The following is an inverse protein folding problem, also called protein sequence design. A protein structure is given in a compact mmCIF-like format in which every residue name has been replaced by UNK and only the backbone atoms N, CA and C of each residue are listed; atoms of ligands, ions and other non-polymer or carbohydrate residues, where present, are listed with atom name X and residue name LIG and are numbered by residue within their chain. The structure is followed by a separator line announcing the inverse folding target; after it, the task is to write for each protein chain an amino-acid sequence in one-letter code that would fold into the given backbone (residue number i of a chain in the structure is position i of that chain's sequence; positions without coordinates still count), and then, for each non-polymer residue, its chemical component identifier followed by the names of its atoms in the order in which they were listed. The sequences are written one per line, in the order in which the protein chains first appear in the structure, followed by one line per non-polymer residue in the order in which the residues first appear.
data_IF_767304403696
#
_entry.id   IF_767304403696
#
_cell.length_a   1.000
_cell.length_b   1.000
_cell.length_c   1.000
_cell.angle_alpha   90.00
_cell.angle_beta   90.00
_cell.angle_gamma   90.00
#
_symmetry.space_group_name_H-M   'P 1'
#
loop_
_entity.id
_entity.type
_entity.pdbx_description
1 polymer ?
#
# COMPACT_ATOMS: atom_id res chain seq x y z
N UNK A 1 5.53 -13.94 18.81
CA UNK A 1 4.19 -13.30 19.34
C UNK A 1 4.00 -12.83 18.14
N UNK A 2 2.12 -13.67 17.68
CA UNK A 2 1.86 -13.04 16.57
C UNK A 2 1.26 -11.99 16.53
N UNK A 3 1.14 -10.51 16.05
CA UNK A 3 0.54 -9.59 16.07
C UNK A 3 -0.53 -9.83 15.28
N UNK A 4 -1.61 -9.81 16.20
CA UNK A 4 -2.56 -10.22 15.38
C UNK A 4 -3.31 -8.83 14.46
N UNK A 5 -4.10 -9.04 12.85
CA UNK A 5 -4.44 -8.18 12.43
C UNK A 5 -5.89 -7.48 13.48
N UNK A 6 -5.97 -6.62 13.99
CA UNK A 6 -6.73 -6.02 14.55
C UNK A 6 -7.49 -5.43 13.49
N UNK A 7 -8.72 -5.75 13.31
CA UNK A 7 -9.43 -5.00 12.42
C UNK A 7 -9.93 -3.93 12.94
N UNK A 8 -9.61 -2.73 12.37
CA UNK A 8 -9.60 -1.22 12.74
C UNK A 8 -11.20 -1.31 12.80
N UNK A 9 -11.52 -1.35 13.65
CA UNK A 9 -13.39 -1.06 14.03
C UNK A 9 -14.15 0.00 13.56
N UNK A 10 -15.06 0.05 12.86
CA UNK A 10 -15.69 1.92 12.26
C UNK A 10 -15.73 2.39 13.19
N UNK A 11 -14.76 3.48 14.10
CA UNK A 11 -15.56 4.17 15.00
C UNK A 11 -14.45 5.26 16.03
N UNK A 12 -13.38 5.64 14.94
CA UNK A 12 -12.73 6.64 15.70
C UNK A 12 -12.74 7.54 14.60
N UNK A 13 -12.97 8.56 14.89
CA UNK A 13 -13.29 10.47 14.20
C UNK A 13 -12.09 10.91 13.93
N UNK A 14 -10.52 10.28 14.29
CA UNK A 14 -9.62 10.74 14.21
C UNK A 14 -8.44 9.97 13.41
N UNK A 15 -7.99 11.13 12.74
CA UNK A 15 -6.58 10.01 11.87
C UNK A 15 -5.67 9.23 13.11
N UNK A 16 -5.30 8.31 12.56
CA UNK A 16 -4.37 7.45 13.32
C UNK A 16 -3.08 7.61 12.67
N UNK A 17 -1.92 7.46 13.84
CA UNK A 17 -0.74 7.49 14.02
C UNK A 17 -0.39 6.00 13.99
N UNK A 18 0.54 5.47 13.60
CA UNK A 18 1.03 4.23 13.69
C UNK A 18 2.39 3.83 13.22
N UNK A 19 3.15 3.67 14.49
CA UNK A 19 4.65 3.30 14.11
C UNK A 19 4.76 1.52 13.47
N UNK A 20 5.27 1.46 12.26
CA UNK A 20 5.44 -0.09 12.20
C UNK A 20 6.83 -0.38 12.10
N UNK A 21 7.03 -1.49 12.70
CA UNK A 21 8.83 -2.24 12.66
C UNK A 21 7.63 -3.33 11.96
N UNK A 22 9.78 -4.07 11.14
CA UNK A 22 9.88 -5.14 10.83
C UNK A 22 11.12 -5.66 10.62
N UNK A 23 11.59 -6.77 11.25
CA UNK A 23 12.36 -7.09 11.69
C UNK A 23 12.90 -7.94 10.78
N UNK A 24 12.26 -8.66 10.12
CA UNK A 24 12.83 -9.47 8.78
C UNK A 24 11.82 -9.28 7.85
N UNK A 25 12.94 -9.70 6.17
CA UNK A 25 12.43 -9.37 4.83
C UNK A 25 11.54 -10.65 4.71
N UNK A 26 10.36 -10.35 4.35
CA UNK A 26 8.68 -10.87 4.09
C UNK A 26 8.69 -11.41 3.03
N UNK A 27 9.46 -10.42 2.23
CA UNK A 27 8.76 -10.62 0.51
C UNK A 27 7.79 -9.52 0.55
N UNK A 28 6.93 -10.07 -1.02
CA UNK A 28 5.88 -8.63 -1.57
C UNK A 28 4.76 -9.20 -0.27
N UNK A 29 4.43 -8.16 -0.30
CA UNK A 29 2.58 -8.26 0.71
C UNK A 29 1.95 -7.76 0.08
N UNK A 30 0.15 -8.19 0.00
CA UNK A 30 -0.69 -7.45 -0.56
C UNK A 30 -1.24 -5.99 0.79
N UNK A 31 -1.48 -5.53 0.64
CA UNK A 31 -1.93 -4.78 1.46
C UNK A 31 -3.67 -3.93 1.21
N UNK A 32 -4.55 -3.87 1.53
CA UNK A 32 -5.30 -3.44 1.07
C UNK A 32 -6.13 -1.97 2.17
N UNK A 33 -5.40 -0.73 1.79
CA UNK A 33 -5.81 0.27 2.73
C UNK A 33 -7.38 0.83 2.27
N UNK A 34 -7.79 0.81 3.50
CA UNK A 34 -9.12 1.47 3.71
C UNK A 34 -9.67 3.02 4.16
N UNK A 35 -7.95 3.83 4.19
CA UNK A 35 -7.79 4.62 4.54
C UNK A 35 -6.86 5.86 3.61
N UNK A 36 -6.82 6.76 3.27
CA UNK A 36 -5.41 7.42 2.87
C UNK A 36 -4.08 7.34 3.86
N UNK A 37 -3.00 7.28 3.61
CA UNK A 37 -1.65 7.04 4.32
C UNK A 37 -0.77 8.22 3.95
N UNK A 38 -0.12 8.53 4.66
CA UNK A 38 1.39 9.54 4.29
C UNK A 38 2.23 9.38 5.51
N UNK A 39 3.44 8.66 4.47
CA UNK A 39 4.12 7.30 5.84
C UNK A 39 5.35 8.09 5.16
N UNK A 40 6.47 7.82 6.37
CA UNK A 40 7.75 8.49 6.33
C UNK A 40 8.26 6.88 6.24
N UNK A 41 10.00 6.92 6.04
CA UNK A 41 10.83 5.75 6.41
C UNK A 41 11.75 6.37 6.71
N UNK A 42 11.77 5.49 8.33
CA UNK A 42 12.94 5.97 9.27
C UNK A 42 14.21 5.17 8.86
N UNK A 43 14.35 4.13 8.62
CA UNK A 43 15.15 3.35 8.92
C UNK A 43 14.76 1.77 8.01
N UNK A 44 15.69 1.47 6.55
CA UNK A 44 15.57 0.40 6.12
C UNK A 44 14.72 1.00 4.97
N UNK A 45 14.56 0.03 3.99
CA UNK A 45 13.97 0.75 2.47
C UNK A 45 12.73 -0.08 2.23
N UNK A 46 11.48 0.60 0.95
CA UNK A 46 10.62 0.07 0.96
C UNK A 46 10.02 -0.27 -0.59
N UNK A 47 10.14 -1.47 -0.84
CA UNK A 47 9.77 -1.46 -2.55
C UNK A 47 8.39 -1.30 -2.68
N UNK A 48 7.56 -0.67 -3.37
CA UNK A 48 6.11 -0.16 -4.13
C UNK A 48 6.12 -0.85 -5.35
N UNK A 49 5.55 -1.90 -5.11
CA UNK A 49 5.23 -2.65 -6.86
C UNK A 49 3.72 -2.16 -7.44
N UNK A 50 3.55 -1.34 -8.73
CA UNK A 50 2.69 -1.08 -9.41
C UNK A 50 2.57 -1.75 -10.66
N UNK A 51 1.79 -2.16 -11.61
CA UNK A 51 2.05 -2.90 -12.83
C UNK A 51 3.19 -3.50 -12.83
N UNK A 52 3.75 -3.19 -13.88
CA UNK A 52 5.55 -3.54 -14.12
C UNK A 52 6.04 -2.90 -13.08
N UNK A 53 6.50 -1.80 -12.49
CA UNK A 53 7.12 -0.92 -12.22
C UNK A 53 7.48 -1.05 -10.99
N UNK A 54 8.43 -0.89 -10.25
CA UNK A 54 8.94 -0.84 -8.53
C UNK A 54 9.59 -0.02 -8.20
N UNK A 55 8.66 0.67 -7.09
CA UNK A 55 9.87 1.97 -6.71
C UNK A 55 10.41 1.57 -5.11
N UNK A 56 11.35 2.32 -5.27
CA UNK A 56 12.21 1.73 -4.17
C UNK A 56 12.03 3.12 -3.47
N UNK A 57 11.68 3.17 -1.93
CA UNK A 57 12.49 4.19 -1.25
C UNK A 57 12.94 3.82 0.10
N UNK A 58 13.53 4.80 0.30
CA UNK A 58 15.15 4.44 1.55
C UNK A 58 14.61 5.18 2.68
N UNK A 59 15.37 5.40 3.94
CA UNK A 59 15.61 6.09 4.95
C UNK A 59 15.76 7.67 4.55
N UNK A 60 14.04 8.70 4.94
CA UNK A 60 14.13 9.96 5.07
C UNK A 60 13.20 10.30 3.65
N UNK A 61 12.42 9.16 3.19
CA UNK A 61 11.45 9.01 2.05
C UNK A 61 10.11 9.46 2.61
N UNK A 62 9.40 10.05 1.60
CA UNK A 62 7.94 10.34 1.67
C UNK A 62 7.34 8.98 1.09
N UNK A 63 6.03 8.70 1.51
CA UNK A 63 5.19 8.14 0.67
C UNK A 63 3.76 8.53 0.84
N UNK A 64 2.66 8.48 -0.47
CA UNK A 64 1.54 8.71 0.18
C UNK A 64 0.58 7.45 -0.88
N UNK A 65 -0.12 6.68 -0.08
CA UNK A 65 -1.07 5.73 -0.37
C UNK A 65 -2.41 6.31 -0.91
N UNK A 66 -3.20 6.10 -1.62
CA UNK A 66 -4.55 5.89 -1.75
C UNK A 66 -5.26 5.38 -1.23
N UNK A 67 -6.58 5.17 -1.41
CA UNK A 67 -7.63 3.94 -0.51
C UNK A 67 -7.25 3.26 -1.55
N UNK A 68 -7.15 1.42 -1.33
CA UNK A 68 -6.74 0.52 -2.15
C UNK A 68 -5.82 -0.67 -2.05
N UNK A 69 -5.46 -1.60 -3.39
CA UNK A 69 -4.98 -2.42 -3.40
C UNK A 69 -3.63 -2.60 -3.19
N UNK A 70 -2.50 -2.25 -2.70
CA UNK A 70 -1.16 -1.82 -2.75
C UNK A 70 0.14 -3.11 -2.59
N UNK A 71 0.89 -3.38 -3.17
CA UNK A 71 1.88 -4.64 -3.02
C UNK A 71 3.70 -3.78 -2.73
N UNK A 72 3.74 -4.08 -1.42
CA UNK A 72 5.21 -3.66 -0.89
C UNK A 72 5.92 -4.75 -0.47
N UNK A 73 7.06 -4.24 0.04
CA UNK A 73 7.70 -5.23 0.84
C UNK A 73 8.58 -4.05 1.61
N UNK A 74 9.14 -4.96 2.76
CA UNK A 74 9.64 -3.85 3.33
C UNK A 74 11.15 -4.55 3.65
N UNK A 75 12.34 -3.97 3.81
CA UNK A 75 13.31 -4.45 3.48
C UNK A 75 14.43 -4.22 5.04
N UNK A 76 14.49 -4.51 5.96
CA UNK A 76 15.50 -4.22 6.84
C UNK A 76 16.97 -3.80 6.46
N UNK A 77 17.33 -2.71 7.14
CA UNK A 77 18.95 -2.29 7.01
C UNK A 77 20.07 -3.11 8.17
N UNK A 78 21.11 -4.28 7.51
CA UNK A 78 21.54 -4.80 8.35
C UNK A 78 20.43 -5.84 9.61
N UNK A 79 21.26 -5.68 10.99
CA UNK A 79 20.74 -5.71 12.13
C UNK A 79 19.79 -5.01 12.54
N UNK A 80 18.97 -3.92 11.83
CA UNK A 80 18.21 -2.48 12.18
C UNK A 80 16.56 -2.72 11.52
N UNK A 81 15.79 -3.20 12.51
CA UNK A 81 14.32 -3.21 11.80
C UNK A 81 14.22 -2.26 10.68
N UNK A 82 13.44 -2.23 9.61
CA UNK A 82 12.65 -1.17 8.47
C UNK A 82 11.39 -0.80 9.73
N UNK A 83 11.40 0.66 9.85
CA UNK A 83 10.92 1.48 10.53
C UNK A 83 10.30 2.27 9.43
N UNK A 84 8.78 2.23 9.95
CA UNK A 84 8.51 3.83 9.24
C UNK A 84 7.17 4.27 10.12
N UNK A 85 6.67 5.81 10.06
CA UNK A 85 5.47 6.18 10.74
C UNK A 85 4.57 6.61 9.77
N UNK A 86 3.37 6.15 10.05
CA UNK A 86 2.49 6.62 9.07
C UNK A 86 1.35 7.45 9.76
N UNK A 87 0.73 8.16 9.19
CA UNK A 87 -0.85 8.74 9.35
C UNK A 87 -1.92 8.46 8.46
N UNK A 88 -2.85 7.76 8.87
CA UNK A 88 -4.03 7.32 7.94
C UNK A 88 -5.19 8.56 8.48
N UNK A 89 -5.97 8.56 7.48
CA UNK A 89 -6.60 9.53 7.26
C UNK A 89 -7.91 8.96 6.32
N UNK A 90 -9.48 9.87 6.73
CA UNK A 90 -10.34 9.72 6.16
C UNK A 90 -10.70 10.98 5.38
N UNK A 91 -11.91 11.07 3.85
CA UNK A 91 -11.53 12.00 3.41
C UNK A 91 -12.25 13.26 4.67
N UNK A 92 -13.43 12.53 5.26
CA UNK A 92 -14.01 13.91 6.35
C UNK A 92 -12.71 14.10 7.15
N UNK A 93 -12.14 13.67 7.87
CA UNK A 93 -10.66 13.95 8.41
C UNK A 93 -9.79 15.24 8.12
N UNK A 94 -9.44 14.82 6.72
CA UNK A 94 -8.67 15.99 6.05
C UNK A 94 -9.68 16.86 5.96
N UNK A 95 -10.84 16.73 5.18
CA UNK A 95 -11.82 17.68 4.82
C UNK A 95 -12.10 19.05 6.31
N UNK A 96 -11.90 18.30 7.24
CA UNK A 96 -11.71 19.16 8.44
C UNK A 96 -10.83 20.11 9.06
N UNK A 97 -9.25 19.13 8.70
CA UNK A 97 -8.09 19.95 8.90
C UNK A 97 -7.87 20.94 8.08
N UNK A 98 -8.46 20.82 6.37
CA UNK A 98 -8.69 22.02 5.99
C UNK A 98 -9.22 23.27 6.15
N UNK A 99 -10.22 22.87 6.72
CA UNK A 99 -11.12 23.79 6.96
C UNK A 99 -10.72 24.74 7.99
N UNK A 100 -9.98 24.13 9.10
CA UNK A 100 -9.85 24.13 10.17
C UNK A 100 -8.25 25.43 9.75
N UNK A 101 -7.45 24.69 8.90
CA UNK A 101 -6.27 25.62 8.42
C UNK A 101 -7.02 26.81 7.77
N UNK A 102 -7.98 27.00 6.98
CA UNK A 102 -8.75 28.01 6.47
C UNK A 102 -8.80 28.85 7.57
N UNK A 103 -10.17 28.50 8.12
CA UNK A 103 -10.95 29.26 9.42
C UNK A 103 -10.13 29.66 10.31
N UNK A 104 -9.75 29.08 11.26
CA UNK A 104 -8.79 29.01 12.06
C UNK A 104 -7.22 29.99 11.98
N UNK A 105 -6.76 29.28 11.07
CA UNK A 105 -5.39 30.12 10.84
C UNK A 105 -4.93 30.96 9.89
N UNK A 106 -6.56 31.44 8.90
CA UNK A 106 -6.18 32.41 7.53
C UNK A 106 -5.56 31.56 6.74
N UNK A 107 -5.54 30.15 6.42
CA UNK A 107 -4.29 29.62 5.57
C UNK A 107 -5.08 29.37 4.74
N UNK A 108 -4.79 30.35 3.36
CA UNK A 108 -6.09 29.96 2.22
C UNK A 108 -4.84 28.69 1.19
N UNK A 109 -5.80 27.70 1.16
CA UNK A 109 -5.46 26.94 0.17
C UNK A 109 -5.78 27.39 -1.74
N UNK A 110 -4.76 27.38 -1.98
CA UNK A 110 -4.81 28.03 -3.86
C UNK A 110 -5.12 26.55 -4.30
N UNK A 111 -6.77 27.06 -4.76
CA UNK A 111 -7.11 25.46 -5.86
C UNK A 111 -6.16 25.08 -6.44
N UNK A 112 -5.66 23.63 -7.20
CA UNK A 112 -4.86 24.03 -8.03
C UNK A 112 -5.10 23.80 -9.47
N UNK A 113 -4.69 24.98 -10.14
CA UNK A 113 -5.07 25.54 -11.55
C UNK A 113 -5.39 24.36 -12.18
N UNK A 114 -6.79 24.52 -13.08
CA UNK A 114 -7.11 22.94 -13.69
C UNK A 114 -6.62 22.74 -15.14
N UNK A 115 -5.75 23.64 -15.21
CA UNK A 115 -4.51 23.73 -16.69
C UNK A 115 -3.26 22.73 -16.34
N UNK A 116 -2.98 21.94 -15.87
CA UNK A 116 -1.91 21.23 -16.48
C UNK A 116 -2.65 19.64 -17.02
N UNK A 117 -2.88 19.16 -18.25
CA UNK A 117 -3.14 18.11 -18.58
C UNK A 117 -2.21 16.62 -17.47
N UNK A 118 -3.70 15.48 -17.38
CA UNK A 118 -3.49 14.67 -16.75
C UNK A 118 -2.17 13.99 -16.92
N UNK A 119 -1.28 14.30 -16.31
CA UNK A 119 0.48 13.58 -16.74
C UNK A 119 -0.41 12.27 -16.19
N UNK A 120 -0.08 10.68 -17.34
CA UNK A 120 -0.18 9.34 -17.65
C UNK A 120 0.38 9.14 -16.23
N UNK A 121 0.30 9.58 -14.93
CA UNK A 121 0.64 8.50 -13.64
C UNK A 121 -0.76 9.38 -12.62
N UNK A 122 -1.48 8.47 -13.05
CA UNK A 122 -2.94 8.35 -12.13
C UNK A 122 -2.42 7.12 -10.95
N UNK A 123 -1.12 6.76 -10.63
CA UNK A 123 -0.55 5.73 -9.85
C UNK A 123 -1.56 6.61 -8.00
N UNK A 124 -1.94 5.17 -7.56
CA UNK A 124 -2.32 5.71 -6.05
C UNK A 124 -1.41 6.24 -5.21
N UNK A 125 -0.40 5.81 -5.43
CA UNK A 125 0.73 6.01 -4.57
C UNK A 125 2.04 6.80 -5.22
N UNK A 126 2.50 8.09 -4.87
CA UNK A 126 3.43 9.50 -5.10
C UNK A 126 4.47 9.67 -4.04
N UNK A 127 5.41 9.09 -4.34
CA UNK A 127 7.02 9.17 -3.21
C UNK A 127 7.87 10.23 -3.73
N UNK A 128 8.25 10.71 -2.57
CA UNK A 128 9.53 12.07 -2.56
C UNK A 128 10.28 11.84 -1.38
N UNK A 129 11.41 12.76 -1.41
CA UNK A 129 12.24 12.67 -0.29
C UNK A 129 11.76 13.90 0.29
N UNK A 130 11.35 13.55 1.67
CA UNK A 130 11.33 14.87 2.73
C UNK A 130 12.10 16.03 3.06
N UNK A 131 11.90 16.56 2.96
CA UNK A 131 12.26 18.59 3.31
C UNK A 131 12.48 18.36 4.72
N UNK A 132 13.51 19.18 4.66
CA UNK A 132 14.25 19.39 6.61
C UNK A 132 12.98 19.68 7.38
N UNK A 133 12.21 20.35 7.43
CA UNK A 133 11.13 20.96 8.64
C UNK A 133 9.93 19.50 8.71
N UNK A 134 9.66 18.66 7.32
CA UNK A 134 9.02 17.50 7.58
C UNK A 134 9.56 16.20 8.10
N UNK A 135 11.33 16.25 7.70
CA UNK A 135 12.18 15.09 8.48
C UNK A 135 12.13 15.61 10.34
N UNK A 136 11.97 16.45 10.42
CA UNK A 136 12.15 16.77 11.71
C UNK A 136 10.39 16.96 13.06
N UNK A 137 9.95 16.97 11.64
CA UNK A 137 8.51 16.60 12.10
C UNK A 137 8.31 15.04 12.58
N UNK A 138 8.92 14.17 11.65
CA UNK A 138 8.69 12.59 12.05
C UNK A 138 9.47 12.54 12.53
N UNK A 139 10.71 12.79 13.18
CA UNK A 139 11.80 12.44 14.35
C UNK A 139 11.14 12.96 15.67
N UNK A 140 10.34 14.46 15.88
CA UNK A 140 9.42 14.58 17.02
C UNK A 140 8.23 13.74 16.93
N UNK A 141 7.12 13.55 15.96
CA UNK A 141 6.34 11.87 16.25
C UNK A 141 6.84 11.32 16.84
N UNK A 142 8.35 10.41 16.31
CA UNK A 142 8.51 9.36 16.83
C UNK A 142 9.76 10.02 18.50
N UNK A 143 9.59 10.62 19.19
CA UNK A 143 9.49 10.67 20.52
C UNK A 143 8.49 11.03 20.90
N UNK A 144 7.20 11.23 20.93
CA UNK A 144 5.73 10.96 21.29
C UNK A 144 5.65 9.79 21.65
N UNK A 145 5.86 9.10 20.34
CA UNK A 145 5.42 7.63 20.52
C UNK A 145 5.96 6.57 21.19
N UNK A 146 6.89 7.59 22.15
CA UNK A 146 7.62 6.05 23.22
C UNK A 146 6.83 6.53 24.42
N UNK A 147 6.00 7.50 24.15
CA UNK A 147 4.74 7.71 25.47
C UNK A 147 3.45 6.93 25.34
N UNK A 148 3.54 6.12 25.99
CA UNK A 148 1.82 5.47 26.05
C UNK A 148 0.71 6.20 26.12
N UNK A 149 0.53 7.69 26.68
CA UNK A 149 -0.10 8.56 26.20
C UNK A 149 -0.51 9.15 25.15
N UNK A 150 0.38 9.54 24.60
CA UNK A 150 0.30 9.63 23.47
C UNK A 150 0.08 8.98 22.12
N UNK A 151 -0.10 7.54 22.37
CA UNK A 151 -0.32 6.13 21.50
C UNK A 151 -1.82 5.96 21.62
N UNK A 152 -2.78 6.96 22.48
CA UNK A 152 -3.93 6.70 22.68
C UNK A 152 -5.19 7.93 23.11
N UNK A 153 -3.92 9.39 22.56
CA UNK A 153 -4.89 10.59 22.42
C UNK A 153 -4.82 10.76 20.99
N UNK A 154 -6.44 10.84 21.08
CA UNK A 154 -6.88 11.33 19.61
C UNK A 154 -6.78 12.21 18.99
N UNK A 155 -6.72 13.35 20.57
CA UNK A 155 -6.78 15.10 20.35
C UNK A 155 -5.08 15.43 19.30
N UNK A 156 -4.16 14.39 20.64
CA UNK A 156 -2.84 14.74 20.32
C UNK A 156 -2.51 14.27 18.66
N UNK A 157 -3.25 12.83 18.39
CA UNK A 157 -3.09 12.72 17.02
C UNK A 157 -3.65 13.74 15.80
N UNK A 158 -4.50 14.17 15.92
CA UNK A 158 -5.24 15.47 15.55
C UNK A 158 -4.37 16.57 15.26
N UNK A 159 -3.91 16.71 16.07
CA UNK A 159 -3.12 17.94 16.50
C UNK A 159 -1.71 17.75 15.31
N UNK A 160 -1.08 16.95 15.93
CA UNK A 160 -0.03 16.41 14.26
C UNK A 160 -0.31 16.24 13.26
N UNK A 161 -1.65 15.83 12.74
CA UNK A 161 -2.12 15.46 11.63
C UNK A 161 -2.22 17.27 11.10
N UNK A 162 -2.97 17.83 11.67
CA UNK A 162 -2.80 19.15 11.61
C UNK A 162 -2.00 19.77 11.00
N UNK A 163 -0.73 19.80 11.90
CA UNK A 163 0.94 20.11 11.88
C UNK A 163 0.86 19.42 10.45
N UNK A 164 1.15 18.18 10.47
CA UNK A 164 2.08 17.51 8.92
C UNK A 164 1.04 17.89 7.71
N UNK A 165 -0.13 18.39 7.41
CA UNK A 165 -0.80 18.60 6.61
C UNK A 165 -0.35 20.11 6.17
N UNK A 166 -0.71 21.00 7.05
CA UNK A 166 0.07 22.21 7.16
C UNK A 166 1.60 22.51 6.62
N UNK A 167 2.59 21.75 6.87
CA UNK A 167 3.99 21.21 6.50
C UNK A 167 4.05 20.76 5.10
N UNK A 168 2.76 19.95 4.80
CA UNK A 168 2.98 19.62 3.00
C UNK A 168 2.42 20.63 2.26
N UNK A 169 1.48 21.04 2.88
CA UNK A 169 0.19 22.32 1.97
C UNK A 169 1.65 23.26 1.86
N UNK A 170 1.85 23.93 2.93
CA UNK A 170 3.00 25.53 2.35
C UNK A 170 4.35 25.31 1.61
N UNK A 171 4.59 23.85 1.07
CA UNK A 171 5.92 23.56 0.03
C UNK A 171 4.91 23.56 -0.80
N UNK A 172 5.27 24.11 -2.15
CA UNK A 172 4.12 24.53 -3.29
C UNK A 172 5.55 23.36 -4.17
N UNK A 173 6.12 22.76 -4.29
CA UNK A 173 6.94 21.50 -4.99
C UNK A 173 6.54 20.42 -4.16
N UNK A 174 5.74 20.18 -3.25
CA UNK A 174 5.04 18.98 -2.75
C UNK A 174 4.48 18.17 -3.49
N UNK A 175 4.73 17.35 -4.20
CA UNK A 175 3.81 16.58 -5.33
C UNK A 175 2.89 15.52 -4.72
N UNK A 176 2.49 15.17 -3.15
CA UNK A 176 1.36 14.87 -2.99
C UNK A 176 0.25 15.89 -2.65
N UNK A 177 0.47 17.54 -2.51
CA UNK A 177 -0.54 18.34 -2.19
C UNK A 177 -1.38 18.11 -3.02
N UNK A 178 -1.53 17.72 -4.53
CA UNK A 178 -2.89 17.70 -4.85
C UNK A 178 -3.71 16.60 -4.44
N UNK A 179 -2.96 15.45 -4.57
CA UNK A 179 -4.13 14.46 -4.01
C UNK A 179 -4.62 14.39 -2.66
N UNK A 180 -3.93 14.89 -1.73
CA UNK A 180 -3.92 15.48 -0.80
C UNK A 180 -5.74 16.62 -0.74
N UNK A 181 -5.12 17.68 -1.35
CA UNK A 181 -6.55 18.25 -1.33
C UNK A 181 -8.22 17.37 -2.22
N UNK A 182 -7.36 16.59 -3.46
CA UNK A 182 -8.76 16.01 -4.29
C UNK A 182 -8.71 14.84 -3.36
N UNK A 183 -8.40 14.26 -1.93
CA UNK A 183 -8.87 13.20 -0.95
C UNK A 183 -10.03 13.26 -0.07
N UNK A 184 -10.57 14.67 -0.15
CA UNK A 184 -11.82 15.27 0.35
C UNK A 184 -13.23 14.94 -0.22
N UNK A 185 -13.12 13.86 -1.45
CA UNK A 185 -13.83 13.53 -2.03
C UNK A 185 -14.95 12.10 -2.08
N UNK A 186 -15.98 12.43 -0.94
CA UNK A 186 -16.20 11.32 -0.18
C UNK A 186 -16.98 10.53 -0.99
N UNK A 187 -17.64 10.89 -2.43
CA UNK A 187 -18.24 10.25 -3.32
C UNK A 187 -18.06 9.16 -3.93
N UNK A 188 -16.82 9.71 -4.68
CA UNK A 188 -15.59 8.37 -5.56
C UNK A 188 -15.26 7.62 -4.47
N UNK A 189 -14.55 8.18 -3.81
CA UNK A 189 -14.18 6.84 -2.28
C UNK A 189 -14.71 5.68 -1.89
N UNK A 190 -16.27 6.37 -1.31
CA UNK A 190 -16.53 5.15 -1.29
C UNK A 190 -17.29 4.15 -2.26
N UNK A 191 -17.03 4.40 -3.36
CA UNK A 191 -17.17 3.86 -4.48
C UNK A 191 -16.04 2.68 -4.47
N UNK A 192 -15.14 3.19 -4.68
CA UNK A 192 -13.48 2.74 -5.09
C UNK A 192 -13.09 1.94 -3.73
N UNK A 193 -13.55 2.08 -2.33
CA UNK A 193 -13.16 1.98 -1.14
C UNK A 193 -14.20 0.30 -1.28
N UNK A 194 -15.51 0.51 -1.37
CA UNK A 194 -15.53 -0.68 -1.95
C UNK A 194 -15.58 -1.62 -2.77
N UNK A 195 -14.96 -1.24 -3.96
CA UNK A 195 -14.29 -2.19 -4.64
C UNK A 195 -13.22 -3.12 -4.67
N UNK A 196 -11.86 -1.74 -3.90
CA UNK A 196 -11.19 -2.68 -3.33
C UNK A 196 -10.81 -3.40 -2.19
N UNK A 197 -12.37 -3.13 -1.33
CA UNK A 197 -12.36 -4.13 -0.22
C UNK A 197 -12.57 -5.71 -0.59
N UNK A 198 -13.45 -5.61 -1.78
CA UNK A 198 -13.81 -7.21 -2.01
C UNK A 198 -13.21 -7.53 -3.49
N UNK A 199 -12.34 -7.33 -3.84
CA UNK A 199 -11.06 -7.53 -5.12
C UNK A 199 -10.91 -9.39 -4.84
N UNK A 200 -10.62 -9.18 -3.93
CA UNK A 200 -10.14 -10.87 -3.61
C UNK A 200 -11.02 -11.89 -3.06
N UNK A 201 -12.68 -11.11 -2.64
CA UNK A 201 -13.77 -12.13 -2.87
C UNK A 201 -14.50 -13.02 -3.88
N UNK A 202 -14.45 -13.66 -3.68
CA UNK A 202 -15.44 -14.33 -4.72
C UNK A 202 -17.07 -13.60 -4.89
N UNK A 203 -17.00 -12.71 -4.82
CA UNK A 203 -18.10 -12.15 -5.08
C UNK A 203 -18.70 -11.74 -6.81
N UNK A 204 -19.99 -11.94 -7.33
CA UNK A 204 -20.21 -11.91 -8.30
C UNK A 204 -19.87 -9.93 -8.44
N UNK A 205 -20.57 -9.72 -10.04
CA UNK A 205 -20.39 -8.18 -10.40
C UNK A 205 -21.86 -7.42 -10.07
N UNK A 206 -22.56 -8.12 -10.16
CA UNK A 206 -24.40 -8.28 -9.26
C UNK A 206 -24.19 -7.81 -8.02
N UNK A 207 -23.44 -8.69 -7.11
CA UNK A 207 -23.71 -8.45 -5.45
C UNK A 207 -22.77 -6.83 -5.49
N UNK A 208 -21.09 -6.65 -6.14
CA UNK A 208 -20.91 -5.88 -5.98
C UNK A 208 -21.44 -4.54 -6.20
N UNK A 209 -21.91 -4.71 -7.01
CA UNK A 209 -23.01 -3.44 -7.39
C UNK A 209 -23.81 -3.24 -6.92
N UNK A 210 -24.38 -3.75 -5.82
CA UNK A 210 -25.66 -3.89 -4.46
C UNK A 210 -24.63 -3.02 -3.77
N UNK A 211 -23.33 -3.70 -3.13
CA UNK A 211 -23.04 -3.03 -1.95
C UNK A 211 -22.50 -1.54 -2.26
N UNK A 212 -22.31 -1.22 -3.60
CA UNK A 212 -22.01 -0.23 -3.80
C UNK A 212 -23.44 0.74 -4.27
N UNK A 213 -24.49 0.69 -3.43
CA UNK A 213 -25.70 1.28 -3.86
C UNK A 213 -26.59 1.06 -5.28
N UNK A 214 -26.13 0.25 -5.73
CA UNK A 214 -26.29 0.95 -7.72
C UNK A 214 -26.69 0.05 -8.68
N UNK A 215 -27.50 0.14 -9.37
CA UNK A 215 -28.26 -1.04 -10.46
C UNK A 215 -26.69 -1.29 -11.75
N UNK A 216 -27.26 -2.33 -11.68
CA UNK A 216 -26.30 -2.95 -12.49
C UNK A 216 -25.69 -2.11 -13.79
N UNK A 217 -26.19 -1.59 -14.33
CA UNK A 217 -25.85 -0.54 -15.22
C UNK A 217 -25.37 0.64 -14.85
N UNK A 218 -25.82 1.08 -13.43
CA UNK A 218 -25.08 2.99 -13.00
C UNK A 218 -23.68 2.42 -12.69
N UNK A 219 -23.47 1.19 -12.19
CA UNK A 219 -22.62 0.33 -11.50
C UNK A 219 -21.43 0.21 -12.57
N UNK A 220 -21.86 -0.29 -14.05
CA UNK A 220 -20.48 -0.70 -14.98
C UNK A 220 -20.12 0.61 -15.88
N UNK A 221 -21.09 1.69 -15.57
CA UNK A 221 -20.61 3.17 -15.86
C UNK A 221 -19.87 3.94 -15.42
N UNK A 222 -20.18 3.67 -13.79
CA UNK A 222 -19.16 4.69 -13.27
C UNK A 222 -18.08 4.20 -12.51
N UNK A 223 -17.72 2.80 -12.79
CA UNK A 223 -17.39 1.56 -12.78
C UNK A 223 -16.09 2.38 -13.86
N UNK A 224 -16.20 2.04 -15.44
CA UNK A 224 -15.30 2.29 -16.27
C UNK A 224 -14.74 4.25 -16.04
N UNK A 225 -15.58 4.69 -15.15
CA UNK A 225 -14.98 6.16 -15.61
C UNK A 225 -14.35 6.21 -14.33
N UNK A 226 -14.21 5.41 -13.40
CA UNK A 226 -13.01 5.54 -12.43
C UNK A 226 -11.62 4.74 -12.98
N UNK A 227 -11.94 3.37 -13.48
CA UNK A 227 -11.05 2.41 -13.85
C UNK A 227 -10.93 2.47 -15.21
N UNK A 228 -11.31 3.14 -16.28
CA UNK A 228 -10.81 3.09 -17.13
C UNK A 228 -11.34 1.99 -17.94
N UNK A 229 -12.20 0.91 -17.17
CA UNK A 229 -12.25 -0.05 -18.48
C UNK A 229 -13.58 -0.59 -17.10
N UNK A 230 -13.71 -1.98 -18.43
CA UNK A 230 -14.96 -2.93 -17.47
C UNK A 230 -14.97 -3.69 -16.05
N UNK A 231 -15.56 -3.75 -14.97
CA UNK A 231 -15.17 -4.30 -14.13
C UNK A 231 -14.78 -5.71 -13.95
N UNK A 232 -15.24 -6.92 -15.15
CA UNK A 232 -14.74 -8.16 -14.86
C UNK A 232 -13.31 -8.29 -15.41
N UNK A 233 -13.30 -7.31 -16.48
CA UNK A 233 -11.64 -7.36 -16.48
C UNK A 233 -10.72 -6.87 -15.82
N UNK A 234 -10.69 -5.39 -15.24
CA UNK A 234 -9.94 -5.27 -14.21
C UNK A 234 -9.99 -5.88 -12.79
N UNK A 235 -10.83 -6.67 -12.36
CA UNK A 235 -10.87 -7.44 -10.73
C UNK A 235 -9.81 -8.63 -11.06
N UNK A 236 -10.10 -9.37 -12.91
CA UNK A 236 -8.94 -10.13 -13.27
C UNK A 236 -7.72 -9.58 -13.39
N UNK A 237 -7.70 -8.47 -13.85
CA UNK A 237 -6.71 -8.23 -13.84
C UNK A 237 -5.34 -8.08 -12.84
N UNK A 238 -6.38 -7.45 -11.65
CA UNK A 238 -5.85 -7.20 -10.18
C UNK A 238 -5.47 -8.42 -9.43
N UNK A 239 -6.11 -9.79 -9.75
CA UNK A 239 -5.91 -11.07 -8.68
C UNK A 239 -4.66 -11.39 -9.77
N UNK A 240 -4.66 -11.11 -11.69
CA UNK A 240 -3.48 -12.02 -11.87
C UNK A 240 -1.98 -10.71 -11.33
N UNK A 241 -1.98 -9.96 -11.52
CA UNK A 241 -1.11 -8.90 -10.32
C UNK A 241 -0.63 -9.70 -9.34
N UNK A 242 -1.64 -9.99 -8.27
CA UNK A 242 -0.81 -10.51 -7.11
C UNK A 242 -0.67 -11.86 -7.35
N UNK A 243 -1.27 -12.67 -8.59
CA UNK A 243 -0.88 -13.69 -8.92
C UNK A 243 0.77 -13.95 -9.23
N UNK A 244 1.47 -12.91 -10.22
CA UNK A 244 2.61 -12.16 -10.27
C UNK A 244 3.71 -12.41 -9.23
N UNK A 245 3.01 -11.26 -8.29
CA UNK A 245 3.35 -11.15 -7.19
C UNK A 245 3.93 -12.40 -6.02
N UNK A 246 2.73 -13.34 -6.09
CA UNK A 246 3.26 -14.60 -5.32
C UNK A 246 4.05 -15.74 -5.44
N UNK A 247 3.90 -15.50 -7.39
CA UNK A 247 5.26 -16.18 -8.13
C UNK A 247 6.43 -16.11 -7.34
N UNK A 248 6.44 -15.06 -7.81
CA UNK A 248 7.79 -14.39 -7.36
C UNK A 248 8.27 -14.69 -6.01
N UNK A 249 7.12 -14.53 -4.51
CA UNK A 249 7.70 -14.20 -3.44
C UNK A 249 7.65 -15.25 -2.90
N UNK A 250 6.80 -16.61 -3.16
CA UNK A 250 6.63 -17.83 -2.57
C UNK A 250 7.02 -18.72 -3.26
N UNK A 251 6.80 -19.60 -2.39
CA UNK A 251 7.06 -21.33 -3.59
C UNK A 251 5.75 -21.87 -3.13
N UNK A 252 4.76 -21.40 -3.04
CA UNK A 252 3.05 -22.40 -3.62
C UNK A 252 3.28 -22.41 -4.82
N UNK A 253 2.24 -23.28 -4.95
CA UNK A 253 2.68 -23.98 -6.41
C UNK A 253 1.30 -23.08 -7.52
N UNK A 254 1.63 -23.41 -8.35
CA UNK A 254 0.68 -22.64 -9.73
C UNK A 254 -1.06 -22.92 -8.96
N UNK A 255 -1.32 -23.88 -8.64
CA UNK A 255 -2.32 -24.62 -8.54
C UNK A 255 -3.18 -23.50 -6.76
N UNK A 256 -2.22 -23.51 -6.07
CA UNK A 256 -2.88 -22.50 -4.58
C UNK A 256 -2.59 -20.84 -4.80
N UNK A 257 -1.67 -20.39 -6.07
CA UNK A 257 -1.57 -19.07 -5.99
C UNK A 257 -2.71 -18.70 -6.69
N UNK A 258 -2.99 -19.55 -7.82
CA UNK A 258 -5.17 -19.78 -8.70
C UNK A 258 -6.02 -19.44 -7.52
N UNK A 259 -5.72 -20.39 -6.55
CA UNK A 259 -6.76 -20.57 -5.55
C UNK A 259 -6.83 -19.18 -5.20
N UNK A 260 -5.39 -18.85 -3.99
CA UNK A 260 -5.66 -17.59 -3.35
C UNK A 260 -5.52 -15.88 -4.04
N UNK A 261 -5.95 -16.16 -5.45
CA UNK A 261 -6.10 -15.20 -6.45
C UNK A 261 -7.79 -15.17 -6.83
N UNK A 262 -8.42 -16.15 -6.38
CA UNK A 262 -9.69 -16.22 -6.70
C UNK A 262 -10.52 -16.58 -8.08
N UNK A 263 -9.24 -17.67 -9.15
CA UNK A 263 -9.06 -18.27 -10.28
C UNK A 263 -8.68 -19.24 -9.73
N UNK A 264 -9.31 -20.51 -9.06
CA UNK A 264 -9.61 -21.71 -8.58
C UNK A 264 -9.19 -23.20 -9.60
N UNK A 265 -10.03 -22.75 -11.20
CA UNK A 265 -9.72 -23.76 -12.42
C UNK A 265 -8.02 -22.93 -12.78
N UNK A 266 -7.12 -23.90 -12.38
CA UNK A 266 -6.03 -23.90 -12.71
C UNK A 266 -5.64 -23.71 -14.19
N UNK A 267 -5.66 -24.56 -14.84
CA UNK A 267 -6.08 -24.18 -16.40
C UNK A 267 -6.96 -22.90 -17.30
N UNK A 268 -7.37 -22.42 -16.15
CA UNK A 268 -8.30 -21.15 -16.84
C UNK A 268 -7.21 -19.97 -16.48
N UNK A 269 -6.67 -20.15 -14.93
CA UNK A 269 -5.40 -19.23 -14.77
C UNK A 269 -4.24 -19.40 -15.66
N UNK A 270 -3.78 -20.66 -15.82
CA UNK A 270 -2.72 -20.31 -17.09
C UNK A 270 -3.02 -19.35 -18.02
N UNK A 271 -4.14 -20.01 -18.39
CA UNK A 271 -4.68 -19.59 -20.22
C UNK A 271 -4.67 -17.60 -19.57
N UNK A 272 -5.36 -17.25 -18.66
CA UNK A 272 -5.37 -16.46 -18.50
C UNK A 272 -3.94 -15.26 -18.24
N UNK A 273 -3.42 -15.67 -17.19
CA UNK A 273 -2.02 -15.34 -16.73
C UNK A 273 -1.07 -14.85 -18.16
N UNK A 274 -0.85 -16.00 -19.16
CA UNK A 274 0.02 -16.60 -20.46
C UNK A 274 -0.53 -15.29 -21.46
N UNK A 275 -1.84 -14.89 -21.37
CA UNK A 275 -2.60 -13.60 -21.75
C UNK A 275 -1.90 -12.54 -21.95
N UNK A 276 -2.21 -12.13 -20.50
CA UNK A 276 -1.99 -10.68 -19.80
C UNK A 276 -0.36 -10.59 -19.84
N UNK A 277 0.68 -11.82 -19.35
CA UNK A 277 1.74 -11.19 -19.59
C UNK A 277 2.97 -12.44 -20.42
N UNK A 278 2.21 -12.76 -21.07
CA UNK A 278 2.84 -13.60 -22.84
C UNK A 278 3.57 -15.12 -22.32
N UNK A 279 3.60 -14.89 -20.67
CA UNK A 279 4.60 -16.34 -20.27
C UNK A 279 3.67 -17.38 -19.69
N UNK A 280 3.58 -18.45 -19.09
CA UNK A 280 2.63 -19.50 -18.39
C UNK A 280 3.70 -19.17 -16.67
N UNK A 281 2.66 -19.34 -15.78
CA UNK A 281 2.90 -18.57 -14.58
C UNK A 281 3.97 -19.75 -14.40
N UNK A 282 4.42 -20.92 -14.22
CA UNK A 282 5.48 -21.81 -13.95
C UNK A 282 7.25 -21.22 -14.27
N UNK A 283 6.98 -20.90 -15.89
CA UNK A 283 7.63 -20.44 -16.64
C UNK A 283 8.52 -18.73 -16.29
N UNK A 284 6.98 -18.13 -15.96
CA UNK A 284 7.19 -16.40 -15.43
C UNK A 284 8.15 -16.50 -13.66
N UNK A 285 7.80 -17.53 -13.22
CA UNK A 285 8.80 -18.38 -11.32
C UNK A 285 10.32 -17.94 -11.69
N UNK A 286 10.17 -19.18 -13.05
CA UNK A 286 11.69 -19.73 -13.11
C UNK A 286 12.85 -18.86 -13.59
N UNK A 287 11.83 -17.41 -14.60
CA UNK A 287 12.39 -16.59 -15.26
C UNK A 287 12.98 -15.24 -14.29
N UNK A 288 12.21 -15.16 -13.00
CA UNK A 288 12.01 -13.81 -12.04
C UNK A 288 12.47 -14.70 -10.64
N UNK A 289 12.63 -16.05 -10.65
CA UNK A 289 13.26 -16.48 -9.07
C UNK A 289 14.57 -16.69 -9.62
N UNK A 290 15.78 -15.93 -9.13
CA UNK A 290 16.61 -16.77 -8.73
C UNK A 290 17.20 -17.77 -8.38
N UNK A 291 17.52 -18.61 -8.99
CA UNK A 291 18.03 -19.79 -8.59
C UNK A 291 18.45 -19.87 -7.26
N UNK A 292 18.29 -19.97 -6.19
CA UNK A 292 19.20 -20.05 -5.32
C UNK A 292 19.94 -21.43 -5.82
N UNK A 293 21.10 -21.78 -6.00
CA UNK A 293 21.95 -22.84 -6.27
C UNK A 293 21.97 -23.31 -5.31
N UNK A 294 21.80 -24.64 -5.49
CA UNK A 294 22.04 -25.82 -4.27
C UNK A 294 23.11 -25.38 -3.57
N UNK A 295 23.19 -25.12 -2.28
CA UNK A 295 24.77 -24.93 -1.73
C UNK A 295 25.19 -26.43 -1.46
N UNK A 296 26.49 -26.82 -1.90
CA UNK A 296 27.14 -28.17 -1.65
C UNK A 296 26.75 -28.37 -0.29
N UNK A 297 26.40 -29.87 -0.29
CA UNK A 297 25.87 -31.04 0.81
C UNK A 297 27.92 -31.28 1.15
N UNK A 298 28.31 -30.20 2.50
CA UNK A 298 29.31 -30.45 2.89
C UNK A 298 29.04 -32.08 3.09
N UNK A 299 29.65 -32.79 3.04
CA UNK A 299 29.92 -34.31 3.68
C UNK A 299 30.62 -33.96 4.73
N UNK A 300 30.35 -34.61 5.69
CA UNK A 300 31.26 -34.44 6.82
C UNK A 300 32.32 -35.66 6.23
N UNK A 301 33.58 -35.42 5.91
CA UNK A 301 34.44 -36.35 5.85
C UNK A 301 35.22 -36.98 6.96
N UNK A 302 35.37 -37.82 7.76
CA UNK A 302 35.60 -38.88 8.54
C UNK A 302 36.81 -38.47 9.19
N UNK A 303 36.79 -37.99 10.64
CA UNK A 303 37.61 -37.68 11.38
C UNK A 303 38.53 -38.74 11.86
N UNK A 304 39.60 -39.16 11.62
CA UNK A 304 40.57 -40.38 11.72
C UNK A 304 40.57 -40.61 13.43
N UNK A 305 40.27 -41.88 14.27
CA UNK A 305 40.02 -42.27 15.36
C UNK A 305 41.76 -41.48 16.09
N UNK A 306 41.79 -41.16 17.07
CA UNK A 306 42.91 -41.27 17.80
C UNK A 306 42.75 -42.32 18.79
N UNK A 307 43.46 -43.13 18.66
CA UNK A 307 43.33 -44.14 19.49
C UNK A 307 45.54 -44.20 20.12
N UNK A 308 45.42 -44.11 21.13
CA UNK A 308 46.93 -44.53 21.90
C UNK A 308 48.22 -42.96 21.87
N UNK A 309 47.98 -42.43 22.50
CA UNK A 309 49.34 -42.75 23.68
C UNK A 309 48.62 -41.27 24.75
#
# INVERSE_FOLDING_TARGET
MKIENKEVSQSTVAPIVVKYLQPFRNGIQAHNVARHSIGFVRCGRKHIYYGDSCKELVAGDLFYLGIGSHYFEDIPDGDKPYEQISFFYSPEEIASVLMTLNLTYNYRIDSPHRHTTPAADESTCICCTAWPTVRNFFNSVAQYMRDEHFMHDSTAHNIKFVELIYLLLTNPDCPMRRRIIESTDTSAENFEQTIHRHIFENISIEELSSLCHRSLTSFKKEFRRHFDMPPHRWLTRQRLLQARLLLISTSKSVSEIGNDCNIPNTSHFIKLFKKEYGTTPALYRQQHCPTTTPQPTIVPTDLPAMSEL
#
